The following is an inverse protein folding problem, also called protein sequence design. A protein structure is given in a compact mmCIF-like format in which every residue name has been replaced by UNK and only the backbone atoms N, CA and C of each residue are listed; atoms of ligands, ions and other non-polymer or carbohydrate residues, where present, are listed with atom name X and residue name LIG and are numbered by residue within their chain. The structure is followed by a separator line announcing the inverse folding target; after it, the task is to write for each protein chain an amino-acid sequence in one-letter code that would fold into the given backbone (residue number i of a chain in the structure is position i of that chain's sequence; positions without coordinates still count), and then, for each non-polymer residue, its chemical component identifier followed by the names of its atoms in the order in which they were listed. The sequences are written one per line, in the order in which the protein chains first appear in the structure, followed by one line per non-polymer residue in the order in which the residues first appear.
data_IF_743084594973
#
_entry.id   IF_743084594973
#
_cell.length_a   1.000
_cell.length_b   1.000
_cell.length_c   1.000
_cell.angle_alpha   90.00
_cell.angle_beta   90.00
_cell.angle_gamma   90.00
#
_symmetry.space_group_name_H-M   'P 1'
#
loop_
_entity.id
_entity.type
_entity.pdbx_description
1 polymer ?
#
# COMPACT_ATOMS: atom_id res chain seq x y z
N UNK A 1 13.48 4.17 21.62
CA UNK A 1 13.67 5.28 21.18
C UNK A 1 12.38 5.94 21.02
N UNK A 2 12.10 7.31 21.47
CA UNK A 2 10.37 8.36 21.31
C UNK A 2 11.10 8.35 19.98
N UNK A 3 10.03 8.19 18.73
CA UNK A 3 9.41 8.58 18.02
C UNK A 3 8.45 10.03 17.93
N UNK A 4 8.76 11.27 18.34
CA UNK A 4 7.55 12.35 18.33
C UNK A 4 6.59 12.37 17.25
N UNK A 5 5.63 11.38 17.24
CA UNK A 5 4.42 12.03 16.17
C UNK A 5 4.70 13.60 16.18
N UNK A 6 4.75 13.94 15.21
CA UNK A 6 4.69 15.69 14.60
C UNK A 6 3.20 15.96 14.31
N UNK A 7 2.45 16.28 15.38
CA UNK A 7 0.78 16.42 15.18
C UNK A 7 0.85 18.01 14.99
N UNK A 8 1.38 18.60 13.87
CA UNK A 8 0.91 20.05 13.51
C UNK A 8 0.20 20.18 12.27
N UNK A 9 -1.00 21.25 12.56
CA UNK A 9 -1.77 21.51 11.62
C UNK A 9 -1.61 21.44 10.17
N UNK A 10 -2.11 21.82 8.78
CA UNK A 10 -2.22 22.24 7.84
C UNK A 10 -1.91 23.35 7.73
N UNK A 11 -0.71 23.98 6.98
CA UNK A 11 -1.29 25.26 6.77
C UNK A 11 -2.19 25.71 5.16
N UNK A 12 -2.51 25.06 4.82
CA UNK A 12 -3.83 24.80 3.94
C UNK A 12 -5.10 24.72 5.05
N UNK A 13 -6.31 25.70 5.20
CA UNK A 13 -7.11 26.21 5.74
C UNK A 13 -8.27 25.04 5.59
N UNK A 14 -8.20 23.68 5.28
CA UNK A 14 -9.23 22.37 5.66
C UNK A 14 -8.37 21.30 5.61
N UNK A 15 -9.04 20.78 6.94
CA UNK A 15 -8.83 19.92 7.30
C UNK A 15 -7.69 18.58 7.63
N UNK A 16 -7.78 17.66 8.59
CA UNK A 16 -6.61 17.19 8.94
C UNK A 16 -6.16 16.42 7.95
N UNK A 17 -4.49 16.68 6.87
CA UNK A 17 -3.80 15.82 6.23
C UNK A 17 -3.18 15.11 6.65
N UNK A 18 -3.42 13.58 6.92
CA UNK A 18 -2.35 12.52 7.49
C UNK A 18 -1.65 11.84 6.16
N UNK A 19 -0.87 12.03 5.99
CA UNK A 19 0.15 11.26 5.07
C UNK A 19 0.04 9.78 5.09
N UNK A 20 0.69 9.05 4.22
CA UNK A 20 0.80 7.76 4.30
C UNK A 20 1.83 6.84 5.48
N UNK A 21 2.70 7.37 5.64
CA UNK A 21 3.58 7.45 6.63
C UNK A 21 3.14 7.67 8.05
N UNK A 22 2.42 8.82 8.02
CA UNK A 22 2.13 9.13 9.37
C UNK A 22 1.04 8.62 10.04
N UNK A 23 0.33 8.11 9.15
CA UNK A 23 -1.66 7.36 8.99
C UNK A 23 -0.33 5.70 9.61
N UNK A 24 0.70 5.17 8.93
CA UNK A 24 1.46 4.24 9.51
C UNK A 24 2.15 3.99 10.89
N UNK A 25 2.76 5.49 10.99
CA UNK A 25 3.44 5.78 12.16
C UNK A 25 2.45 6.24 13.14
N UNK A 26 1.54 6.42 13.37
CA UNK A 26 0.06 6.82 13.94
C UNK A 26 -0.58 5.14 14.25
N UNK A 27 -0.31 4.18 13.53
CA UNK A 27 -0.51 2.87 13.50
C UNK A 27 0.00 1.84 14.47
N UNK A 28 1.20 2.48 14.52
CA UNK A 28 2.72 1.44 15.55
C UNK A 28 2.28 1.71 16.75
N UNK A 29 1.19 2.14 17.12
CA UNK A 29 1.43 2.76 18.96
C UNK A 29 1.98 1.88 19.68
N UNK A 30 3.02 2.29 20.41
CA UNK A 30 4.12 1.20 21.16
C UNK A 30 2.71 0.36 22.19
N UNK A 31 3.30 -0.99 21.67
CA UNK A 31 2.76 -2.11 22.80
C UNK A 31 2.00 -3.06 21.60
N UNK A 32 1.54 -2.94 20.29
CA UNK A 32 0.74 -3.13 19.74
C UNK A 32 1.96 -4.20 18.69
N UNK A 33 1.93 -5.26 19.21
CA UNK A 33 2.67 -6.47 17.77
C UNK A 33 2.39 -5.98 16.61
N UNK A 34 3.00 -5.82 15.76
CA UNK A 34 2.32 -5.49 14.61
C UNK A 34 1.79 -6.56 13.83
N UNK A 35 0.74 -7.01 14.03
CA UNK A 35 -0.21 -8.22 13.41
C UNK A 35 -1.21 -8.21 12.47
N UNK A 36 -1.08 -6.70 11.91
CA UNK A 36 -2.28 -6.79 11.02
C UNK A 36 -1.30 -6.12 9.62
N UNK A 37 -1.74 -7.24 8.73
CA UNK A 37 -1.31 -7.48 7.59
C UNK A 37 -1.30 -5.49 7.02
N UNK A 38 -0.62 -5.50 5.41
CA UNK A 38 -0.15 -4.38 5.21
C UNK A 38 -0.50 -4.47 3.58
N UNK A 39 -1.53 -3.70 2.73
CA UNK A 39 -1.33 -3.63 1.20
C UNK A 39 -1.07 -2.31 0.69
N UNK A 40 0.26 -2.04 0.61
CA UNK A 40 0.98 -1.13 0.02
C UNK A 40 0.68 -0.83 -1.87
N UNK A 41 0.31 0.40 -2.07
CA UNK A 41 0.25 0.54 -3.59
C UNK A 41 0.98 1.69 -4.11
N UNK A 42 2.01 1.52 -4.65
CA UNK A 42 3.07 2.89 -4.88
C UNK A 42 3.02 2.84 -6.60
N UNK A 43 2.90 4.12 -7.13
CA UNK A 43 3.65 4.68 -8.50
C UNK A 43 4.68 5.37 -8.57
N UNK A 44 5.03 5.44 -9.46
CA UNK A 44 6.84 6.03 -9.83
C UNK A 44 6.79 6.44 -8.52
N UNK A 45 7.17 8.22 -8.09
CA UNK A 45 7.38 8.54 -6.83
C UNK A 45 6.95 8.11 -5.88
N UNK A 46 5.71 7.54 -5.68
CA UNK A 46 4.59 6.90 -4.57
C UNK A 46 4.96 5.47 -4.19
N UNK A 47 6.44 4.94 -4.76
CA UNK A 47 7.55 3.85 -3.69
C UNK A 47 7.98 4.72 -2.43
N UNK A 48 8.09 6.34 -2.49
CA UNK A 48 9.35 6.68 -1.83
C UNK A 48 8.64 6.27 -0.15
N UNK A 49 7.63 6.04 0.97
CA UNK A 49 7.29 6.43 1.85
C UNK A 49 7.01 4.34 2.13
N UNK A 50 6.93 3.68 1.11
CA UNK A 50 6.74 2.45 0.95
C UNK A 50 8.19 2.06 1.34
N UNK A 51 9.20 2.21 0.98
CA UNK A 51 10.65 2.21 0.99
C UNK A 51 10.99 2.26 2.19
N UNK A 52 10.63 3.48 3.03
CA UNK A 52 10.50 3.09 4.45
C UNK A 52 10.11 2.34 5.21
N UNK A 53 9.36 1.96 4.92
CA UNK A 53 8.15 1.28 5.60
C UNK A 53 8.67 -0.26 5.33
N UNK A 54 9.12 -0.89 4.14
CA UNK A 54 9.38 -1.85 3.91
C UNK A 54 11.02 -1.89 4.78
N UNK A 55 12.11 -0.72 4.86
CA UNK A 55 13.04 -1.40 5.51
C UNK A 55 13.16 -1.41 7.47
N UNK A 56 11.97 -0.80 7.58
CA UNK A 56 11.80 -1.00 9.10
C UNK A 56 11.45 -2.48 9.46
N UNK A 57 10.97 -3.04 8.73
CA UNK A 57 10.56 -4.38 8.24
C UNK A 57 11.09 -5.56 8.64
N UNK A 58 12.34 -5.39 7.37
CA UNK A 58 13.56 -5.57 7.48
C UNK A 58 14.33 -5.68 8.56
N UNK A 59 14.63 -4.88 9.15
CA UNK A 59 15.38 -4.58 10.38
C UNK A 59 14.80 -5.28 11.44
N UNK A 60 13.05 -5.21 12.01
CA UNK A 60 12.56 -6.20 12.80
C UNK A 60 12.79 -7.84 12.37
N UNK A 61 12.83 -8.05 11.02
CA UNK A 61 12.49 -9.43 10.86
C UNK A 61 13.95 -9.82 11.20
N UNK A 62 15.03 -8.78 10.93
CA UNK A 62 16.18 -9.58 11.47
C UNK A 62 16.56 -9.54 12.75
N UNK A 63 15.96 -9.14 13.37
CA UNK A 63 15.72 -9.27 14.98
C UNK A 63 15.29 -10.16 15.40
N UNK A 64 14.32 -11.38 14.53
CA UNK A 64 13.65 -12.55 14.82
C UNK A 64 12.36 -12.21 14.88
N UNK A 65 11.47 -10.73 14.67
CA UNK A 65 10.53 -10.78 14.78
C UNK A 65 9.53 -11.18 13.87
N UNK A 66 8.44 -12.09 14.10
CA UNK A 66 7.77 -12.72 13.12
C UNK A 66 6.47 -11.39 12.49
N UNK A 67 6.61 -11.19 11.06
CA UNK A 67 6.43 -9.73 10.60
C UNK A 67 4.64 -10.63 10.09
N UNK A 68 3.69 -9.98 10.27
CA UNK A 68 2.76 -10.18 9.55
C UNK A 68 2.65 -9.69 7.77
N UNK A 69 2.06 -10.51 7.54
CA UNK A 69 1.86 -10.28 5.43
C UNK A 69 2.13 -8.88 5.24
N UNK A 70 2.50 -9.04 4.17
CA UNK A 70 2.50 -7.75 3.56
C UNK A 70 2.85 -7.69 2.08
N UNK A 71 2.14 -7.06 1.25
CA UNK A 71 2.35 -7.00 -0.12
C UNK A 71 2.42 -5.42 -0.79
N UNK A 72 3.54 -5.11 -1.68
CA UNK A 72 3.58 -3.87 -2.30
C UNK A 72 2.95 -3.96 -3.99
N UNK A 73 2.03 -3.30 -4.57
CA UNK A 73 1.97 -3.42 -5.96
C UNK A 73 2.43 -2.10 -6.66
N UNK A 74 3.61 -2.19 -7.14
CA UNK A 74 4.66 -0.88 -7.94
C UNK A 74 3.98 -0.49 -9.05
N UNK A 75 4.04 0.10 -9.52
CA UNK A 75 3.33 0.56 -10.90
C UNK A 75 4.71 1.99 -11.59
N UNK A 76 5.40 1.32 -12.88
CA UNK A 76 6.46 2.24 -13.15
C UNK A 76 6.28 1.92 -14.93
N UNK A 77 7.39 2.58 -16.18
CA UNK A 77 7.57 2.42 -17.30
C UNK A 77 8.02 0.81 -17.59
N UNK A 78 8.92 0.94 -17.39
CA UNK A 78 9.82 -0.31 -17.75
C UNK A 78 10.84 -0.79 -16.53
N UNK A 79 11.04 -1.66 -16.45
CA UNK A 79 12.44 -2.28 -15.46
C UNK A 79 13.72 -1.82 -16.26
N UNK A 80 14.63 -1.37 -15.04
CA UNK A 80 15.73 -0.77 -15.32
C UNK A 80 15.94 0.77 -15.81
N UNK A 81 14.83 1.56 -15.57
CA UNK A 81 14.99 3.03 -16.30
C UNK A 81 14.20 3.78 -14.98
N UNK A 82 12.75 3.37 -14.48
CA UNK A 82 11.93 4.43 -13.57
C UNK A 82 11.49 3.17 -12.32
N UNK A 83 12.19 1.79 -12.18
CA UNK A 83 11.72 0.95 -11.18
C UNK A 83 12.58 1.32 -10.24
N UNK A 84 12.62 2.60 -9.04
CA UNK A 84 13.02 2.79 -8.18
C UNK A 84 13.21 1.41 -7.32
N UNK A 85 14.46 1.30 -6.58
CA UNK A 85 14.98 0.20 -5.68
C UNK A 85 14.47 -1.20 -6.02
N UNK A 86 14.27 -1.42 -7.20
CA UNK A 86 14.28 -2.91 -7.69
C UNK A 86 14.98 -4.36 -6.93
N UNK A 87 16.82 -3.85 -6.81
CA UNK A 87 17.40 -5.10 -6.47
C UNK A 87 17.14 -5.12 -5.05
N UNK A 88 16.90 -3.77 -3.85
CA UNK A 88 16.36 -3.57 -2.59
C UNK A 88 15.05 -4.69 -2.26
N UNK A 89 13.99 -3.71 -2.96
CA UNK A 89 12.78 -4.50 -2.98
C UNK A 89 12.69 -6.08 -3.19
N UNK A 90 13.83 -6.43 -4.07
CA UNK A 90 14.17 -8.32 -4.75
C UNK A 90 14.61 -8.65 -3.59
N UNK A 91 15.54 -8.38 -2.81
CA UNK A 91 16.29 -8.16 -1.94
C UNK A 91 15.26 -8.79 -0.49
N UNK A 92 14.42 -8.13 -0.30
CA UNK A 92 13.25 -8.04 0.61
C UNK A 92 12.28 -9.06 0.58
N UNK A 93 11.86 -8.70 -1.02
CA UNK A 93 10.98 -10.41 -1.39
C UNK A 93 11.53 -11.69 -0.79
N UNK A 94 12.89 -11.98 -1.50
CA UNK A 94 13.56 -13.13 -1.42
C UNK A 94 13.84 -13.55 0.97
N UNK A 95 13.94 -12.25 1.39
CA UNK A 95 13.98 -12.77 2.59
C UNK A 95 12.21 -12.40 3.25
N UNK A 96 11.25 -12.27 2.49
CA UNK A 96 10.05 -12.53 3.06
C UNK A 96 9.79 -11.40 4.01
N UNK A 97 10.45 -10.18 3.50
CA UNK A 97 9.43 -9.03 4.34
C UNK A 97 8.64 -8.60 3.72
N UNK A 98 8.54 -8.69 2.68
CA UNK A 98 7.36 -8.04 1.52
C UNK A 98 7.38 -8.51 0.10
N UNK A 99 5.90 -8.93 -0.41
CA UNK A 99 5.62 -9.60 -1.63
C UNK A 99 5.62 -8.33 -2.51
N UNK A 100 6.26 -8.59 -3.15
CA UNK A 100 5.88 -7.45 -4.47
C UNK A 100 5.23 -7.85 -6.26
N UNK A 101 4.28 -6.83 -6.49
CA UNK A 101 3.93 -6.95 -7.52
C UNK A 101 4.21 -6.07 -8.67
N UNK A 102 4.86 -6.20 -9.45
CA UNK A 102 4.96 -5.25 -10.59
C UNK A 102 4.19 -5.09 -11.56
N UNK A 103 4.12 -3.43 -12.40
CA UNK A 103 3.12 -3.46 -13.10
C UNK A 103 4.01 -2.49 -14.01
N UNK A 104 4.20 -2.46 -14.96
CA UNK A 104 5.34 -1.66 -16.08
C UNK A 104 4.05 -1.23 -17.44
N UNK A 105 3.69 -0.12 -17.95
CA UNK A 105 3.21 0.33 -18.31
C UNK A 105 3.58 0.40 -20.06
N UNK A 106 5.16 0.42 -19.85
CA UNK A 106 5.91 0.01 -21.51
C UNK A 106 6.24 -1.22 -21.47
N UNK A 107 6.21 -2.05 -21.06
CA UNK A 107 6.34 -3.24 -20.91
C UNK A 107 6.10 -4.32 -20.03
N UNK A 108 4.91 -4.57 -20.61
CA UNK A 108 3.78 -5.53 -19.39
C UNK A 108 4.02 -6.79 -19.30
N UNK A 109 5.03 -7.23 -20.78
CA UNK A 109 5.65 -8.83 -20.85
C UNK A 109 6.12 -9.23 -19.58
N UNK A 110 6.72 -8.01 -19.03
CA UNK A 110 7.91 -8.37 -17.65
C UNK A 110 7.54 -7.87 -16.54
N UNK A 111 6.12 -7.78 -16.70
CA UNK A 111 5.17 -7.78 -15.50
C UNK A 111 3.94 -8.74 -15.14
N UNK A 112 4.08 -9.44 -15.86
CA UNK A 112 3.08 -11.12 -15.94
C UNK A 112 1.40 -10.32 -16.91
N UNK A 113 2.11 -9.77 -17.82
CA UNK A 113 1.00 -8.90 -18.14
C UNK A 113 0.59 -7.47 -17.52
N UNK A 114 0.58 -7.36 -16.47
CA UNK A 114 0.41 -6.40 -15.61
C UNK A 114 0.68 -4.56 -16.55
N UNK A 115 0.00 -4.01 -16.91
CA UNK A 115 0.34 -2.83 -17.51
C UNK A 115 -0.11 -1.41 -16.63
N UNK A 116 -0.84 -1.40 -15.78
CA UNK A 116 -1.05 -0.93 -14.20
C UNK A 116 -0.98 -1.72 -13.20
N UNK A 117 -1.33 -1.03 -11.87
CA UNK A 117 -1.30 -1.40 -10.81
C UNK A 117 -2.49 -1.95 -10.05
N UNK A 118 -3.75 -1.46 -10.91
CA UNK A 118 -5.18 -2.00 -10.95
C UNK A 118 -5.19 -3.64 -11.54
N UNK A 119 -4.13 -3.49 -12.57
CA UNK A 119 -4.23 -5.20 -13.22
C UNK A 119 -3.68 -5.94 -12.11
N UNK A 120 -2.65 -5.77 -11.70
CA UNK A 120 -1.87 -6.41 -10.86
C UNK A 120 -2.90 -7.07 -9.58
N UNK A 121 -3.61 -6.01 -8.97
CA UNK A 121 -4.59 -6.01 -7.87
C UNK A 121 -5.31 -7.06 -8.50
N UNK A 122 -5.76 -6.94 -9.25
CA UNK A 122 -7.39 -7.63 -10.45
C UNK A 122 -6.60 -8.80 -10.39
N UNK A 123 -5.43 -9.44 -10.76
CA UNK A 123 -4.76 -10.76 -10.55
C UNK A 123 -4.89 -11.29 -9.33
N UNK A 124 -4.45 -10.95 -8.47
CA UNK A 124 -4.28 -11.28 -7.35
C UNK A 124 -5.35 -10.77 -5.99
N UNK A 125 -6.78 -10.59 -6.67
CA UNK A 125 -7.95 -10.27 -5.87
C UNK A 125 -8.14 -11.17 -4.94
N UNK A 126 -7.97 -12.41 -4.98
CA UNK A 126 -8.39 -13.44 -3.81
C UNK A 126 -7.45 -13.27 -2.70
N UNK A 127 -5.95 -12.80 -2.49
CA UNK A 127 -5.28 -12.46 -1.73
C UNK A 127 -5.50 -11.41 -1.43
N UNK A 128 -5.82 -9.95 -2.20
CA UNK A 128 -6.62 -8.79 -1.08
C UNK A 128 -7.65 -9.34 -0.68
N UNK A 129 -8.54 -9.83 -1.10
CA UNK A 129 -10.06 -10.13 -0.24
C UNK A 129 -9.37 -10.48 0.98
N UNK A 130 -8.40 -11.73 1.14
CA UNK A 130 -8.23 -12.37 2.27
C UNK A 130 -7.49 -11.25 3.44
N UNK A 131 -6.27 -10.96 2.89
CA UNK A 131 -5.60 -9.65 3.82
C UNK A 131 -7.28 -8.82 4.09
N UNK A 132 -7.60 -8.00 3.52
CA UNK A 132 -9.31 -7.52 3.89
C UNK A 132 -9.97 -7.89 5.30
N UNK A 133 -10.39 -9.47 4.70
CA UNK A 133 -10.79 -9.89 5.77
C UNK A 133 -9.98 -10.04 7.42
N UNK A 134 -8.97 -10.34 7.46
CA UNK A 134 -8.27 -10.65 8.55
C UNK A 134 -7.61 -9.33 8.93
N UNK A 135 -8.62 -8.13 8.50
CA UNK A 135 -8.47 -6.74 9.26
C UNK A 135 -7.29 -6.31 8.54
N UNK A 136 -6.38 -6.60 7.07
CA UNK A 136 -5.59 -5.80 6.66
C UNK A 136 -5.51 -4.09 6.41
N UNK A 137 -4.34 -2.96 6.52
CA UNK A 137 -4.83 -1.91 6.21
C UNK A 137 -4.50 -1.65 4.72
N UNK A 138 -4.84 -0.65 4.20
CA UNK A 138 -4.32 -0.37 2.57
C UNK A 138 -3.48 1.07 2.29
N UNK A 139 -2.99 1.18 1.96
CA UNK A 139 -2.41 2.59 1.69
C UNK A 139 -1.95 2.98 0.11
N UNK A 140 -2.55 4.23 -0.58
CA UNK A 140 -2.40 4.38 -1.59
C UNK A 140 -1.12 5.67 -2.07
N UNK A 141 -0.19 5.53 -2.63
CA UNK A 141 0.42 6.49 -2.51
C UNK A 141 0.88 6.65 -4.42
N UNK A 142 -0.02 8.21 -4.84
CA UNK A 142 0.52 8.59 -6.31
C UNK A 142 -0.34 9.51 -6.50
N UNK A 143 -0.57 9.54 -8.21
CA UNK A 143 -1.46 10.65 -8.70
C UNK A 143 -2.85 10.12 -8.79
N UNK A 144 -3.62 11.80 -8.81
CA UNK A 144 -5.28 11.13 -8.07
C UNK A 144 -5.75 10.35 -9.25
N UNK A 145 -5.43 10.28 -10.27
CA UNK A 145 -5.61 9.26 -11.58
C UNK A 145 -5.81 8.02 -11.31
N UNK A 146 -4.73 7.12 -10.41
CA UNK A 146 -4.09 6.26 -10.25
C UNK A 146 -4.19 6.04 -8.71
N UNK A 147 -5.23 6.77 -7.40
CA UNK A 147 -6.02 6.45 -6.86
C UNK A 147 -7.60 6.47 -6.67
N UNK A 148 -7.79 6.81 -8.04
CA UNK A 148 -9.22 6.52 -8.51
C UNK A 148 -9.45 5.37 -9.24
N UNK A 149 -8.31 4.89 -10.27
CA UNK A 149 -8.24 3.55 -10.52
C UNK A 149 -8.54 2.35 -9.46
N UNK A 150 -7.20 2.54 -8.35
CA UNK A 150 -7.32 1.88 -7.35
C UNK A 150 -8.43 1.37 -6.31
N UNK A 151 -8.80 2.88 -5.92
CA UNK A 151 -10.58 2.70 -5.57
C UNK A 151 -11.25 1.67 -6.13
N UNK A 152 -11.57 1.69 -7.36
CA UNK A 152 -12.78 1.10 -8.16
C UNK A 152 -12.44 -0.12 -8.43
N UNK A 153 -10.91 -0.24 -8.53
CA UNK A 153 -10.66 -2.41 -8.75
C UNK A 153 -10.86 -2.51 -7.46
N UNK A 154 -10.34 -2.10 -6.34
CA UNK A 154 -10.05 -2.92 -4.71
C UNK A 154 -12.41 -2.37 -4.10
N UNK A 155 -12.81 -1.41 -4.58
CA UNK A 155 -14.24 -1.62 -4.54
C UNK A 155 -14.75 -2.91 -5.00
N UNK A 156 -14.45 -3.09 -6.54
CA UNK A 156 -14.80 -4.01 -7.35
C UNK A 156 -14.73 -5.40 -6.67
N UNK A 157 -13.34 -5.78 -6.21
CA UNK A 157 -12.75 -6.84 -5.18
C UNK A 157 -13.72 -7.43 -4.36
N UNK A 158 -13.54 -6.31 -3.30
CA UNK A 158 -14.47 -6.65 -2.01
C UNK A 158 -16.11 -7.03 -2.51
N UNK A 159 -16.89 -5.95 -3.30
CA UNK A 159 -18.01 -6.05 -3.65
C UNK A 159 -18.67 -7.36 -4.38
N UNK A 160 -17.31 -8.48 -5.41
CA UNK A 160 -17.60 -9.40 -5.53
C UNK A 160 -17.47 -10.65 -4.67
N UNK A 161 -16.59 -10.22 -3.32
CA UNK A 161 -16.60 -11.07 -2.42
C UNK A 161 -17.41 -10.81 -0.91
N UNK A 162 -19.09 -10.08 -1.43
CA UNK A 162 -19.87 -9.71 -0.51
C UNK A 162 -19.31 -9.10 0.76
N UNK A 163 -18.22 -8.13 0.62
CA UNK A 163 -17.50 -7.33 1.97
C UNK A 163 -18.08 -5.92 2.00
N UNK A 164 -18.63 -5.79 1.25
CA UNK A 164 -18.93 -4.44 0.78
C UNK A 164 -21.14 -4.28 1.21
N UNK A 165 -21.01 -3.41 1.97
CA UNK A 165 -22.57 -3.17 2.58
C UNK A 165 -23.50 -2.22 2.07
N UNK A 166 -24.35 -2.33 1.63
CA UNK A 166 -24.65 -0.91 1.11
C UNK A 166 -24.05 -0.71 -0.29
N UNK A 167 -24.10 1.34 -0.72
CA UNK A 167 -23.42 1.79 -2.20
C UNK A 167 -22.19 1.68 -1.31
N UNK A 168 -21.57 0.88 -2.51
CA UNK A 168 -19.80 0.78 -2.24
C UNK A 168 -19.39 1.92 -2.25
N UNK A 169 -19.62 3.15 -3.06
CA UNK A 169 -19.09 4.46 -2.80
C UNK A 169 -19.21 4.92 -1.56
N UNK A 170 -19.99 5.12 -0.76
CA UNK A 170 -20.53 5.60 0.14
C UNK A 170 -19.40 4.60 1.23
N UNK A 171 -19.16 3.13 1.15
CA UNK A 171 -18.95 2.32 2.44
C UNK A 171 -17.41 2.50 2.18
N UNK A 172 -16.78 2.61 0.48
CA UNK A 172 -15.49 2.94 0.67
C UNK A 172 -15.04 4.53 1.24
N UNK A 173 -15.58 5.53 0.97
CA UNK A 173 -15.33 6.70 1.94
C UNK A 173 -14.95 6.32 3.33
N UNK A 174 -16.38 5.48 3.73
CA UNK A 174 -16.41 5.80 5.65
C UNK A 174 -15.20 4.56 6.04
N UNK A 175 -14.53 3.93 4.55
CA UNK A 175 -13.15 3.22 5.76
C UNK A 175 -12.04 4.07 5.23
N UNK A 176 -12.29 5.40 5.18
CA UNK A 176 -10.77 6.00 4.99
C UNK A 176 -10.53 6.33 6.37
N UNK A 177 -9.29 6.58 6.68
CA UNK A 177 -8.17 6.59 7.54
C UNK A 177 -8.85 5.96 8.86
N UNK A 178 -9.61 4.48 8.53
CA UNK A 178 -9.72 3.13 9.43
C UNK A 178 -9.27 2.26 8.58
N UNK A 179 -9.62 1.71 7.80
CA UNK A 179 -9.05 0.39 6.81
C UNK A 179 -7.91 0.95 5.47
N UNK A 180 -8.18 2.28 5.03
CA UNK A 180 -7.44 2.83 4.02
C UNK A 180 -6.36 4.11 4.09
N UNK A 181 -5.62 4.30 3.90
CA UNK A 181 -5.01 6.19 3.83
C UNK A 181 -4.64 6.24 2.19
N UNK A 182 -4.54 7.36 1.93
CA UNK A 182 -4.55 7.64 0.08
C UNK A 182 -3.54 9.23 0.66
N UNK A 183 -2.50 9.06 -0.52
CA UNK A 183 -1.39 10.00 -0.29
C UNK A 183 -1.42 10.51 -1.69
N UNK A 184 -1.88 12.11 -2.25
CA UNK A 184 -1.74 11.99 -3.38
C UNK A 184 -1.01 13.50 -3.44
N UNK A 185 -0.16 13.48 -4.80
CA UNK A 185 0.88 14.47 -5.31
C UNK A 185 0.84 15.28 -6.28
N UNK A 186 -0.35 15.19 -7.31
CA UNK A 186 -0.40 16.20 -8.53
C UNK A 186 -1.81 17.00 -8.06
#
# INVERSE_FOLDING_TARGET
MNFSILDVPSFAHEGRHIGVASSYLASLQSGDTESTSVIMIGAGSGLAPFRGFVQQRSALAGNGVKLPEACLFHGCRKPGFDDLYADELSSWQDDGVVKVYHAYSRAPEKANGHKYVQDALWAERAQITELWQRGAKLYICGSHKIGSAVAEVVQKILSSANLVHGDAKQWWKSMRNVRYAVDMFD
#
